data_IF_332760956895
#
_entry.id   IF_332760956895
#
_cell.length_a   1.000
_cell.length_b   1.000
_cell.length_c   1.000
_cell.angle_alpha   90.00
_cell.angle_beta   90.00
_cell.angle_gamma   90.00
#
_symmetry.space_group_name_H-M   'P 1'
#
loop_
_entity.id
_entity.type
_entity.pdbx_description
1 polymer ?
#
# COMPACT_ATOMS: atom_id res chain seq x y z
N UNK A 1 -5.86 8.03 4.43
CA UNK A 1 -4.87 8.30 5.13
C UNK A 1 -4.90 7.87 7.11
N UNK A 2 -5.37 9.24 7.56
CA UNK A 2 -6.00 8.88 8.66
C UNK A 2 -6.14 8.14 9.33
N UNK A 3 -7.20 7.43 8.65
CA UNK A 3 -8.29 6.68 9.32
C UNK A 3 -7.32 5.19 9.46
N UNK A 4 -6.64 4.86 8.42
CA UNK A 4 -6.07 3.75 7.97
C UNK A 4 -4.86 3.76 8.69
N UNK A 5 -4.60 4.53 8.85
CA UNK A 5 -2.74 4.85 10.05
C UNK A 5 -3.56 4.49 11.65
N UNK A 6 -4.83 5.08 11.96
CA UNK A 6 -5.49 4.69 13.39
C UNK A 6 -5.32 3.46 13.01
N UNK A 7 -6.31 2.55 12.39
CA UNK A 7 -6.39 1.29 12.26
C UNK A 7 -5.24 0.55 12.46
N UNK A 8 -4.37 0.53 11.95
CA UNK A 8 -3.00 -0.08 11.36
C UNK A 8 -2.54 -0.08 13.40
N UNK A 9 -2.21 1.34 14.02
CA UNK A 9 -1.89 1.55 15.19
C UNK A 9 -2.50 1.39 16.25
N UNK A 10 -3.54 0.93 16.39
CA UNK A 10 -4.55 0.04 16.77
C UNK A 10 -4.63 -1.51 17.23
N UNK A 11 -4.01 -1.65 15.71
CA UNK A 11 -4.04 -3.35 16.14
C UNK A 11 -2.77 -3.42 16.41
N UNK A 12 -1.65 -3.20 15.81
CA UNK A 12 -0.10 -3.43 16.10
C UNK A 12 0.42 -1.89 16.61
N UNK A 13 1.29 -2.52 17.38
CA UNK A 13 2.54 -1.44 18.21
C UNK A 13 3.36 -1.20 17.90
N UNK A 14 4.05 -2.38 16.86
CA UNK A 14 5.34 -1.52 16.03
C UNK A 14 5.09 -2.50 14.41
N UNK A 15 5.48 -1.74 13.34
CA UNK A 15 5.65 -2.75 12.37
C UNK A 15 7.40 -3.15 12.27
N UNK A 16 7.86 -4.28 11.50
CA UNK A 16 9.34 -4.46 11.26
C UNK A 16 9.41 -3.14 9.27
N UNK A 17 10.68 -3.45 9.30
CA UNK A 17 10.83 -2.75 7.80
C UNK A 17 10.71 -3.63 7.21
N UNK A 18 10.35 -3.13 6.03
CA UNK A 18 9.84 -3.91 4.60
C UNK A 18 11.04 -4.77 4.25
N UNK A 19 12.36 -4.75 4.33
CA UNK A 19 13.31 -5.48 4.21
C UNK A 19 13.14 -6.81 4.97
N UNK A 20 13.14 -6.82 5.70
CA UNK A 20 12.93 -8.12 7.27
C UNK A 20 11.52 -8.50 7.10
N UNK A 21 10.49 -8.16 6.27
CA UNK A 21 9.16 -8.70 6.58
C UNK A 21 9.19 -10.13 5.88
N UNK A 22 8.36 -11.31 6.03
CA UNK A 22 7.98 -12.21 5.89
C UNK A 22 6.38 -12.40 5.31
N UNK A 23 6.60 -12.27 3.66
CA UNK A 23 4.82 -12.60 3.08
C UNK A 23 4.29 -14.25 3.80
N UNK A 24 3.50 -14.01 4.52
CA UNK A 24 3.06 -15.32 5.32
C UNK A 24 1.36 -15.91 4.69
N UNK A 25 0.81 -14.60 4.02
CA UNK A 25 -1.03 -14.61 3.27
C UNK A 25 -0.83 -14.31 2.40
N UNK A 26 -2.08 -15.20 1.53
CA UNK A 26 -2.16 -15.05 -0.12
C UNK A 26 -2.61 -13.50 0.02
N UNK A 27 -3.26 -12.50 0.61
CA UNK A 27 -3.65 -11.03 0.86
C UNK A 27 -2.56 -10.20 1.08
N UNK A 28 -0.97 -10.89 1.78
CA UNK A 28 -0.34 -10.28 2.05
C UNK A 28 1.08 -9.94 0.56
N UNK A 29 0.85 -11.08 -0.03
CA UNK A 29 1.38 -11.34 -1.33
C UNK A 29 0.84 -10.48 -2.75
N UNK A 30 -0.31 -10.61 -2.40
CA UNK A 30 -1.55 -9.74 -3.60
C UNK A 30 -1.54 -7.81 -3.33
N UNK A 31 -1.26 -7.68 -2.17
CA UNK A 31 -1.55 -6.16 -1.49
C UNK A 31 0.33 -6.21 -1.96
N UNK A 32 1.05 -6.41 -1.40
CA UNK A 32 2.76 -6.45 -1.73
C UNK A 32 2.69 -6.02 -3.27
N UNK A 33 2.68 -7.24 -4.45
CA UNK A 33 2.92 -7.20 -5.82
C UNK A 33 1.92 -5.82 -6.26
N UNK A 34 1.04 -5.73 -5.69
CA UNK A 34 0.07 -4.05 -6.23
C UNK A 34 0.95 -2.75 -5.85
N UNK A 35 1.72 -3.24 -4.59
CA UNK A 35 2.59 -2.25 -3.82
C UNK A 35 3.56 -1.78 -4.93
N UNK A 36 4.33 -2.79 -5.15
CA UNK A 36 5.16 -3.13 -5.75
C UNK A 36 4.99 -2.33 -7.07
N UNK A 37 3.60 -2.83 -8.20
CA UNK A 37 3.62 -2.07 -9.25
C UNK A 37 3.06 -0.72 -8.91
N UNK A 38 2.64 0.09 -7.72
CA UNK A 38 2.49 1.50 -7.49
C UNK A 38 3.85 2.24 -7.59
N UNK A 39 4.70 1.38 -6.98
CA UNK A 39 5.98 1.71 -6.60
C UNK A 39 6.72 2.24 -7.71
N UNK A 40 6.89 1.21 -8.69
CA UNK A 40 7.14 1.31 -10.07
C UNK A 40 6.54 2.18 -10.80
N UNK A 41 5.35 2.70 -10.57
CA UNK A 41 5.00 3.22 -12.32
C UNK A 41 4.76 5.08 -11.35
N UNK A 42 4.66 5.13 -10.14
CA UNK A 42 4.90 6.27 -9.45
C UNK A 42 6.53 7.17 -9.64
N UNK A 43 7.38 6.17 -9.52
CA UNK A 43 8.88 6.82 -9.63
C UNK A 43 9.09 6.72 -11.43
N UNK A 44 8.38 5.89 -12.28
CA UNK A 44 8.37 6.32 -13.64
C UNK A 44 7.76 7.61 -14.42
N UNK A 45 6.57 7.81 -13.76
CA UNK A 45 5.55 9.23 -13.67
C UNK A 45 6.47 10.71 -13.22
N UNK A 46 7.27 9.85 -12.16
CA UNK A 46 7.98 11.58 -11.19
C UNK A 46 9.30 11.60 -12.16
N UNK A 47 10.11 10.37 -12.61
CA UNK A 47 11.15 10.52 -13.56
C UNK A 47 10.57 11.80 -14.79
N UNK A 48 9.22 11.57 -15.39
CA UNK A 48 9.01 12.17 -16.19
C UNK A 48 8.23 13.92 -16.05
N UNK A 49 8.26 13.73 -14.65
CA UNK A 49 7.66 15.15 -14.57
C UNK A 49 5.84 15.24 -14.49
N UNK A 50 5.67 14.15 -14.79
CA UNK A 50 3.95 13.51 -14.70
C UNK A 50 3.10 13.50 -12.90
N UNK A 51 3.56 14.53 -11.99
CA UNK A 51 2.94 14.99 -10.81
C UNK A 51 1.65 14.13 -10.80
N UNK A 52 0.84 14.97 -11.56
CA UNK A 52 -1.12 14.26 -11.89
C UNK A 52 -1.11 13.02 -11.72
N UNK A 53 0.07 11.86 -12.81
CA UNK A 53 -0.60 10.69 -12.93
C UNK A 53 0.54 9.82 -11.67
N UNK A 54 1.18 10.83 -11.63
CA UNK A 54 1.92 10.27 -9.98
C UNK A 54 0.71 10.21 -8.76
N UNK A 55 0.33 11.13 -8.53
CA UNK A 55 -0.59 11.46 -7.37
C UNK A 55 -2.04 10.70 -7.43
N UNK A 56 -2.24 10.39 -8.74
CA UNK A 56 -3.26 9.72 -9.14
C UNK A 56 -2.97 7.93 -9.33
N UNK A 57 -1.40 7.81 -9.13
CA UNK A 57 -1.41 6.08 -9.40
C UNK A 57 -1.06 6.12 -7.77
N UNK A 58 -1.01 7.07 -6.93
CA UNK A 58 -0.84 6.68 -5.58
C UNK A 58 -2.12 6.68 -4.84
N UNK A 59 -2.83 7.46 -5.02
CA UNK A 59 -4.36 7.67 -4.41
C UNK A 59 -5.01 6.84 -5.22
N UNK A 60 -5.28 6.33 -5.99
CA UNK A 60 -5.55 4.80 -6.55
C UNK A 60 -5.36 2.95 -5.73
N UNK A 61 -4.00 3.30 -5.67
CA UNK A 61 -3.75 2.20 -4.68
C UNK A 61 -3.74 2.10 -3.46
N UNK A 62 -3.60 2.85 -2.36
CA UNK A 62 -3.91 3.72 -1.27
C UNK A 62 -5.49 3.40 -0.97
N UNK A 63 -6.36 3.64 -1.47
CA UNK A 63 -7.66 3.86 -1.31
C UNK A 63 -8.38 2.63 -2.33
N UNK A 64 -8.49 2.11 -3.37
CA UNK A 64 -8.71 1.37 -4.10
C UNK A 64 -8.14 -0.13 -3.35
N UNK A 65 -6.48 -0.48 -3.66
CA UNK A 65 -6.15 -1.77 -3.04
C UNK A 65 -5.64 -1.92 -2.03
N UNK A 66 -5.58 -1.06 -1.28
CA UNK A 66 -4.49 -0.78 0.26
C UNK A 66 -5.99 -1.22 1.25
N UNK A 67 -7.12 0.24 1.56
CA UNK A 67 -8.02 0.53 2.22
C UNK A 67 -9.05 -0.39 1.76
N UNK A 68 -9.52 -0.52 0.76
CA UNK A 68 -10.93 -0.83 0.48
C UNK A 68 -10.28 -2.32 0.23
N UNK A 69 -9.32 -3.27 0.12
CA UNK A 69 -9.32 -5.15 -0.08
C UNK A 69 -8.60 -5.05 0.93
N UNK A 70 -6.86 -4.73 1.34
CA UNK A 70 -6.05 -4.73 1.74
C UNK A 70 -6.60 -5.07 3.77
N UNK A 71 -6.96 -3.72 4.02
CA UNK A 71 -7.11 -3.29 5.20
C UNK A 71 -8.68 -4.59 5.39
N UNK A 72 -9.45 -4.39 4.94
CA UNK A 72 -11.36 -4.56 4.65
C UNK A 72 -11.25 -6.10 5.19
N UNK A 73 -10.02 -6.64 4.10
CA UNK A 73 -9.77 -8.43 4.37
C UNK A 73 -9.27 -8.99 5.12
N UNK A 74 -7.97 -7.92 5.69
CA UNK A 74 -7.74 -8.53 7.11
C UNK A 74 -8.41 -8.40 8.28
N UNK A 75 -9.68 -8.21 8.02
CA UNK A 75 -10.19 -7.89 9.41
C UNK A 75 -11.28 -8.95 9.23
N UNK A 76 -10.69 -10.06 8.23
CA UNK A 76 -11.91 -11.42 8.32
C UNK A 76 -10.88 -12.72 8.36
#
# INVERSE_FOLDING_TARGET
IYNATNYLLLNESKFEDLENITLHSELAKYIYAKFQTCVKDVRENLDNYRFNDAANTLYKFFWDDFCDWGIELSKA
#
